data_IF_636774785616
#
_entry.id   IF_636774785616
#
_cell.length_a   1.000
_cell.length_b   1.000
_cell.length_c   1.000
_cell.angle_alpha   90.00
_cell.angle_beta   90.00
_cell.angle_gamma   90.00
#
_symmetry.space_group_name_H-M   'P 1'
#
loop_
_entity.id
_entity.type
_entity.pdbx_description
1 polymer ?
#
# COMPACT_ATOMS: atom_id res chain seq x y z
N UNK A 1 18.77 -9.97 9.35
CA UNK A 1 17.24 -10.48 8.58
C UNK A 1 17.93 -11.33 7.68
N UNK A 2 17.90 -12.39 7.80
CA UNK A 2 17.65 -13.34 5.84
C UNK A 2 16.86 -12.45 5.33
N UNK A 3 17.68 -12.46 3.65
CA UNK A 3 17.01 -11.66 2.43
C UNK A 3 15.56 -12.33 2.42
N UNK A 4 15.48 -13.36 2.62
CA UNK A 4 13.83 -13.95 2.40
C UNK A 4 12.78 -13.04 3.03
N UNK A 5 13.20 -12.99 4.45
CA UNK A 5 12.05 -12.59 5.32
C UNK A 5 12.24 -11.25 5.29
N UNK A 6 13.05 -10.11 4.75
CA UNK A 6 12.70 -8.92 4.37
C UNK A 6 11.65 -8.86 3.01
N UNK A 7 12.27 -9.72 2.13
CA UNK A 7 11.53 -9.64 0.99
C UNK A 7 9.84 -9.92 1.27
N UNK A 8 9.78 -11.10 2.00
CA UNK A 8 8.63 -11.65 2.72
C UNK A 8 7.62 -10.48 3.06
N UNK A 9 8.09 -9.84 4.05
CA UNK A 9 7.51 -8.53 4.67
C UNK A 9 7.42 -6.99 3.83
N UNK A 10 8.21 -7.38 3.09
CA UNK A 10 7.69 -6.03 1.96
C UNK A 10 6.60 -6.44 1.30
N UNK A 11 6.29 -7.80 0.50
CA UNK A 11 5.49 -8.22 -0.33
C UNK A 11 4.47 -8.13 0.21
N UNK A 12 3.82 -9.01 1.60
CA UNK A 12 2.85 -8.59 2.60
C UNK A 12 2.29 -7.31 2.43
N UNK A 13 3.03 -6.45 2.83
CA UNK A 13 2.91 -5.08 3.23
C UNK A 13 2.20 -5.03 2.18
N UNK A 14 2.51 -4.92 0.70
CA UNK A 14 2.41 -3.96 -0.10
C UNK A 14 1.09 -4.52 -0.62
N UNK A 15 0.97 -6.30 -0.54
CA UNK A 15 -0.58 -7.05 -0.46
C UNK A 15 -1.54 -6.23 0.42
N UNK A 16 -1.22 -6.42 0.99
CA UNK A 16 -2.23 -6.00 2.57
C UNK A 16 -2.82 -4.37 2.31
N UNK A 17 -1.75 -3.59 2.17
CA UNK A 17 -1.49 -2.08 1.83
C UNK A 17 -2.87 -2.36 0.68
N UNK A 18 -2.22 -2.30 0.01
CA UNK A 18 -3.27 -2.17 -1.57
C UNK A 18 -4.83 -2.70 -1.43
N UNK A 19 -5.02 -3.43 -0.46
CA UNK A 19 -6.20 -4.28 -0.53
C UNK A 19 -7.21 -3.33 -0.09
N UNK A 20 -8.04 -3.01 -1.32
CA UNK A 20 -9.29 -1.97 -1.32
C UNK A 20 -10.38 -3.18 -1.48
N UNK A 21 -10.70 -4.06 -1.69
CA UNK A 21 -11.89 -4.39 -1.99
C UNK A 21 -12.22 -5.59 -0.49
N UNK A 22 -11.33 -5.88 0.41
CA UNK A 22 -11.57 -6.67 1.33
C UNK A 22 -12.33 -5.46 2.70
N UNK A 23 -11.33 -4.40 2.63
CA UNK A 23 -11.84 -3.37 3.84
C UNK A 23 -12.95 -3.28 3.15
N UNK A 24 -13.63 -2.66 1.61
CA UNK A 24 -14.54 -2.21 1.72
C UNK A 24 -15.70 -2.98 1.86
N UNK A 25 -15.40 -4.32 1.57
CA UNK A 25 -17.17 -5.11 1.95
C UNK A 25 -17.32 -5.71 3.48
N UNK A 26 -15.87 -5.52 4.14
CA UNK A 26 -16.43 -6.47 5.37
C UNK A 26 -15.98 -4.71 6.39
N UNK A 27 -15.32 -3.58 6.34
CA UNK A 27 -14.86 -2.40 6.96
C UNK A 27 -15.99 -1.41 6.26
N UNK A 28 -17.14 -1.27 6.62
CA UNK A 28 -17.78 -0.13 5.00
C UNK A 28 -17.83 1.42 5.45
N UNK A 29 -17.67 0.95 7.21
CA UNK A 29 -16.98 2.65 7.47
C UNK A 29 -17.20 2.57 9.60
N UNK A 30 -16.70 3.62 9.92
CA UNK A 30 -16.00 3.77 11.33
C UNK A 30 -14.30 3.92 11.64
N UNK A 31 -14.34 3.62 12.85
CA UNK A 31 -12.84 4.22 13.18
C UNK A 31 -11.58 3.50 12.36
N UNK A 32 -12.25 2.41 12.56
CA UNK A 32 -10.89 1.69 11.88
C UNK A 32 -10.57 1.29 10.01
N UNK A 33 -11.85 2.05 9.42
CA UNK A 33 -11.93 2.55 8.17
C UNK A 33 -10.17 2.68 7.31
N UNK A 34 -9.75 1.84 6.67
CA UNK A 34 -8.10 1.99 5.74
C UNK A 34 -7.90 3.00 4.86
N UNK A 35 -6.90 3.89 4.56
CA UNK A 35 -7.00 5.19 3.92
C UNK A 35 -7.54 4.81 2.56
N UNK A 36 -7.05 3.52 2.10
CA UNK A 36 -7.30 3.29 1.05
C UNK A 36 -8.78 3.27 0.61
N UNK A 37 -9.38 2.53 1.18
CA UNK A 37 -10.81 2.65 1.42
C UNK A 37 -11.69 3.84 1.63
N UNK A 38 -11.10 5.09 2.59
CA UNK A 38 -11.50 6.48 3.02
C UNK A 38 -11.42 7.13 1.64
N UNK A 39 -10.05 7.28 0.00
CA UNK A 39 -10.56 8.01 -0.91
C UNK A 39 -11.43 7.51 -1.74
N UNK A 40 -12.39 6.36 -1.33
CA UNK A 40 -13.46 6.33 -2.35
C UNK A 40 -14.56 7.30 -1.48
N UNK A 41 -14.54 8.05 -0.59
CA UNK A 41 -15.65 9.07 0.24
C UNK A 41 -15.65 10.13 -0.92
N UNK A 42 -14.78 10.59 -1.67
CA UNK A 42 -14.36 11.80 -2.24
C UNK A 42 -14.82 11.40 -3.89
N UNK A 43 -14.95 10.35 -3.80
CA UNK A 43 -15.39 9.89 -5.39
C UNK A 43 -17.13 9.78 -5.26
N UNK A 44 -18.11 9.43 -3.63
CA UNK A 44 -19.29 9.18 -4.02
C UNK A 44 -20.36 10.25 -3.90
N UNK A 45 -19.68 11.70 -4.06
CA UNK A 45 -20.80 13.31 -4.05
C UNK A 45 -21.09 13.16 -5.44
N UNK A 46 -21.81 14.37 -5.45
CA UNK A 46 -22.29 15.08 -6.86
C UNK A 46 -21.25 15.44 -7.71
N UNK A 47 -20.14 16.13 -7.05
CA UNK A 47 -18.94 16.21 -7.76
C UNK A 47 -17.60 15.52 -7.36
N UNK A 48 -16.46 15.26 -7.84
CA UNK A 48 -15.31 13.99 -7.39
C UNK A 48 -14.36 15.69 -6.89
N UNK A 49 -14.13 15.26 -5.82
CA UNK A 49 -13.63 16.38 -4.84
C UNK A 49 -12.12 15.90 -4.79
N UNK A 50 -11.69 16.31 -6.02
CA UNK A 50 -9.97 16.46 -6.66
C UNK A 50 -8.88 16.78 -6.07
N UNK A 51 -8.89 17.59 -5.13
CA UNK A 51 -8.30 18.45 -4.02
C UNK A 51 -8.32 17.13 -3.23
N UNK A 52 -8.93 16.68 -2.08
CA UNK A 52 -8.79 15.86 -0.83
C UNK A 52 -8.20 14.93 -1.84
N UNK A 53 -9.00 14.19 -2.88
CA UNK A 53 -8.51 12.80 -3.52
C UNK A 53 -7.48 13.00 -3.58
N UNK A 54 -6.64 14.11 -4.36
CA UNK A 54 -4.90 13.96 -4.59
C UNK A 54 -4.24 14.09 -3.23
N UNK A 55 -4.54 14.56 -2.66
CA UNK A 55 -4.15 14.75 -1.25
C UNK A 55 -4.10 13.11 -0.54
N UNK A 56 -5.36 12.93 -0.21
CA UNK A 56 -5.26 11.52 0.56
C UNK A 56 -4.53 10.18 -0.73
N UNK A 57 -4.24 10.20 -1.67
CA UNK A 57 -3.39 10.11 -2.91
C UNK A 57 -2.07 9.49 -2.05
N UNK A 58 -1.68 11.20 -2.55
CA UNK A 58 0.02 11.15 -2.11
C UNK A 58 0.43 10.75 -0.73
N UNK A 59 -0.67 11.09 0.10
CA UNK A 59 -0.38 10.34 2.05
C UNK A 59 -0.43 8.61 1.82
N UNK A 60 -1.32 8.23 0.97
CA UNK A 60 -1.57 6.75 0.72
C UNK A 60 -0.18 6.22 0.07
N UNK A 61 0.67 7.14 -0.80
CA UNK A 61 1.77 6.29 -1.15
C UNK A 61 3.15 6.69 -0.11
N UNK A 62 3.11 7.92 0.73
CA UNK A 62 3.81 8.26 1.89
C UNK A 62 4.35 6.59 2.27
N UNK A 63 3.54 5.77 3.10
CA UNK A 63 4.01 4.70 3.98
C UNK A 63 5.17 3.57 3.11
N UNK A 64 4.23 3.63 1.51
CA UNK A 64 4.48 2.38 0.55
C UNK A 64 6.76 3.23 0.30
N UNK A 65 6.63 4.28 -0.39
CA UNK A 65 8.00 5.15 0.02
C UNK A 65 9.10 4.93 0.83
N UNK A 66 8.23 5.26 1.86
CA UNK A 66 8.92 4.88 3.46
C UNK A 66 9.70 3.51 3.52
N UNK A 67 8.77 2.88 3.44
CA UNK A 67 9.18 1.15 3.34
C UNK A 67 9.79 0.75 2.29
N UNK A 68 9.97 1.59 0.65
CA UNK A 68 11.06 1.01 0.20
C UNK A 68 12.38 1.71 0.28
N UNK A 69 12.42 2.60 0.64
CA UNK A 69 13.51 3.65 1.22
C UNK A 69 14.04 2.63 1.95
N UNK A 70 13.46 1.98 3.51
CA UNK A 70 14.31 1.30 4.33
C UNK A 70 14.69 0.08 4.15
N UNK A 71 14.09 -0.66 3.08
CA UNK A 71 14.41 -2.04 2.58
C UNK A 71 14.94 -2.08 1.39
N UNK A 72 15.34 -0.93 0.77
CA UNK A 72 15.89 -0.68 -1.04
C UNK A 72 16.79 -1.61 -0.79
N UNK A 73 17.95 -1.90 0.20
CA UNK A 73 18.85 -2.83 -0.17
C UNK A 73 18.65 -4.03 -0.54
N UNK A 74 17.61 -5.01 0.39
CA UNK A 74 17.11 -6.32 0.49
C UNK A 74 16.06 -6.32 -0.62
N UNK A 75 15.26 -5.19 -1.20
CA UNK A 75 14.74 -5.44 -2.45
C UNK A 75 15.35 -5.24 -3.44
N UNK A 76 17.17 -4.78 -3.79
CA UNK A 76 17.88 -4.74 -4.74
C UNK A 76 18.57 -6.07 -4.51
N UNK A 77 18.86 -6.90 -3.49
CA UNK A 77 19.41 -8.15 -3.10
C UNK A 77 18.10 -9.39 -3.40
N UNK A 78 17.20 -9.22 -2.93
CA UNK A 78 15.40 -10.23 -3.14
C UNK A 78 15.16 -10.09 -4.49
N UNK A 79 15.24 -9.57 -5.28
CA UNK A 79 14.62 -9.00 -6.55
C UNK A 79 15.77 -9.92 -7.54
N UNK A 80 16.88 -9.66 -7.21
CA UNK A 80 18.39 -10.50 -8.13
C UNK A 80 18.28 -11.82 -7.77
N UNK A 81 18.61 -12.29 -6.62
CA UNK A 81 18.46 -13.47 -6.15
C UNK A 81 17.06 -14.24 -6.92
N UNK A 82 16.01 -13.99 -6.72
CA UNK A 82 14.73 -14.75 -7.14
C UNK A 82 14.86 -14.41 -8.84
N UNK A 83 15.17 -13.23 -9.45
CA UNK A 83 15.43 -13.32 -11.17
C UNK A 83 16.57 -14.49 -11.75
N UNK A 84 17.64 -14.34 -10.91
CA UNK A 84 18.61 -15.50 -11.24
C UNK A 84 18.39 -17.06 -11.15
N UNK A 85 17.56 -17.66 -10.76
CA UNK A 85 17.25 -18.68 -10.09
C UNK A 85 16.37 -19.48 -10.78
N UNK A 86 15.74 -18.43 -12.31
CA UNK A 86 14.94 -18.64 -13.26
C UNK A 86 15.76 -19.53 -14.64
#
# INVERSE_FOLDING_TARGET
>A
MSSGAGALAVFTFLQNWNNFLVPLLYLPGGEYRPLTTGLYLFLGGRSIDIGPLAAGTLITILPVMVLFIAMQKQVTEGFLVGAVKG
#
